data_IF_754361849532
#
_entry.id   IF_754361849532
#
_cell.length_a   1.000
_cell.length_b   1.000
_cell.length_c   1.000
_cell.angle_alpha   90.00
_cell.angle_beta   90.00
_cell.angle_gamma   90.00
#
_symmetry.space_group_name_H-M   'P 1'
#
loop_
_entity.id
_entity.type
_entity.pdbx_description
1 polymer ?
#
# COMPACT_ATOMS: atom_id res chain seq x y z
N UNK A 1 -17.42 15.82 -24.66
CA UNK A 1 -18.67 15.43 -23.57
C UNK A 1 -18.32 14.16 -22.97
N UNK A 2 -17.55 14.01 -22.01
CA UNK A 2 -17.19 12.56 -21.40
C UNK A 2 -18.28 11.58 -21.10
N UNK A 3 -18.60 10.80 -21.89
CA UNK A 3 -19.87 9.75 -21.40
C UNK A 3 -19.89 9.35 -19.96
N UNK A 4 -20.96 9.93 -18.71
CA UNK A 4 -21.01 9.97 -17.53
C UNK A 4 -21.30 7.96 -17.72
N UNK A 5 -20.09 7.24 -17.42
CA UNK A 5 -20.68 5.92 -17.01
C UNK A 5 -21.51 6.08 -16.02
N UNK A 6 -22.62 4.97 -15.95
CA UNK A 6 -23.32 4.54 -14.66
C UNK A 6 -22.48 3.87 -13.98
N UNK A 7 -22.03 4.21 -12.61
CA UNK A 7 -21.79 3.22 -11.51
C UNK A 7 -22.71 1.99 -11.55
N UNK A 8 -22.14 0.74 -11.83
CA UNK A 8 -22.02 0.00 -11.91
C UNK A 8 -23.27 -0.92 -10.85
N UNK A 9 -23.89 -1.14 -10.47
CA UNK A 9 -24.67 -1.66 -9.15
C UNK A 9 -23.79 -2.91 -8.49
N UNK A 10 -23.56 -2.72 -7.05
CA UNK A 10 -22.74 -3.66 -6.40
C UNK A 10 -22.99 -5.23 -6.89
N UNK A 11 -24.28 -5.35 -7.33
CA UNK A 11 -24.22 -7.31 -7.24
C UNK A 11 -23.46 -7.74 -8.76
N UNK A 12 -23.14 -6.42 -9.98
CA UNK A 12 -22.47 -6.44 -10.92
C UNK A 12 -21.36 -7.13 -10.92
N UNK A 13 -20.40 -6.09 -9.25
CA UNK A 13 -19.01 -6.55 -9.04
C UNK A 13 -18.92 -7.82 -8.56
N UNK A 14 -19.97 -8.27 -7.98
CA UNK A 14 -20.02 -9.71 -7.14
C UNK A 14 -19.68 -10.72 -7.99
N UNK A 15 -20.78 -10.25 -9.05
CA UNK A 15 -20.87 -11.38 -10.41
C UNK A 15 -19.69 -11.73 -10.96
N UNK A 16 -19.15 -10.44 -11.24
CA UNK A 16 -18.11 -10.21 -11.98
C UNK A 16 -16.51 -11.09 -11.02
N UNK A 17 -16.38 -10.88 -9.42
CA UNK A 17 -15.39 -11.57 -8.65
C UNK A 17 -15.71 -13.05 -8.83
N UNK A 18 -16.95 -13.46 -8.56
CA UNK A 18 -17.04 -14.98 -8.48
C UNK A 18 -17.01 -15.49 -9.72
N UNK A 19 -17.07 -15.10 -11.26
CA UNK A 19 -16.91 -15.35 -12.64
C UNK A 19 -15.22 -15.55 -12.87
N UNK A 20 -14.64 -14.17 -12.57
CA UNK A 20 -13.36 -14.28 -12.84
C UNK A 20 -12.75 -14.83 -11.64
N UNK A 21 -12.30 -14.53 -10.88
CA UNK A 21 -11.62 -15.12 -9.30
C UNK A 21 -10.23 -14.71 -9.18
N UNK A 22 -9.70 -13.46 -9.73
CA UNK A 22 -8.95 -12.69 -9.75
C UNK A 22 -9.04 -11.49 -9.37
N UNK A 23 -8.24 -11.07 -8.64
CA UNK A 23 -7.98 -9.62 -8.53
C UNK A 23 -6.18 -9.11 -8.23
N UNK A 24 -5.95 -7.87 -8.40
CA UNK A 24 -4.80 -7.51 -7.83
C UNK A 24 -5.61 -6.38 -6.69
N UNK A 25 -5.02 -6.68 -5.65
CA UNK A 25 -5.47 -5.61 -4.52
C UNK A 25 -4.51 -4.70 -3.66
N UNK A 26 -4.65 -3.34 -4.10
CA UNK A 26 -3.76 -2.89 -3.83
C UNK A 26 -4.09 -1.61 -1.96
N UNK A 27 -3.48 -2.06 -1.14
CA UNK A 27 -3.60 -0.89 0.05
C UNK A 27 -3.14 0.43 -0.09
N UNK A 28 -3.37 1.10 0.99
CA UNK A 28 -3.11 2.02 0.90
C UNK A 28 -3.03 2.35 2.91
N UNK A 29 -2.81 3.92 3.11
CA UNK A 29 -2.23 4.23 4.46
C UNK A 29 -3.44 4.34 4.61
N UNK A 30 -4.16 4.48 4.64
CA UNK A 30 -5.65 5.03 4.70
C UNK A 30 -6.72 3.60 5.77
N UNK A 31 -6.33 2.80 5.77
CA UNK A 31 -6.45 1.49 6.02
C UNK A 31 -6.06 1.43 7.81
N UNK A 32 -4.72 2.27 8.06
CA UNK A 32 -4.13 2.21 9.26
C UNK A 32 -4.64 3.26 9.95
N UNK A 33 -5.23 4.08 9.45
CA UNK A 33 -5.46 5.58 9.91
C UNK A 33 -4.23 6.78 9.73
N UNK A 34 -4.52 7.73 10.47
CA UNK A 34 -3.33 8.76 10.14
C UNK A 34 -1.95 8.71 10.85
N UNK A 35 -1.22 8.65 9.84
CA UNK A 35 0.22 9.10 10.92
C UNK A 35 0.17 9.84 11.11
N UNK A 36 0.88 9.81 12.87
CA UNK A 36 1.19 10.64 13.50
C UNK A 36 2.30 11.62 12.55
N UNK A 37 2.39 12.78 12.74
CA UNK A 37 3.30 13.69 12.77
C UNK A 37 4.63 14.28 13.81
N UNK A 38 5.44 14.26 13.62
CA UNK A 38 7.18 14.67 14.27
C UNK A 38 6.98 16.24 14.19
N UNK A 39 6.48 17.26 15.03
CA UNK A 39 6.95 18.85 14.92
C UNK A 39 8.23 18.83 15.70
N UNK A 40 9.38 19.45 14.86
CA UNK A 40 10.81 20.08 15.85
C UNK A 40 11.32 21.09 15.34
N UNK A 41 11.13 22.18 16.06
CA UNK A 41 11.48 23.47 15.86
C UNK A 41 10.51 24.54 14.57
N UNK A 42 9.37 24.11 14.79
CA UNK A 42 8.25 24.37 13.88
C UNK A 42 8.19 24.10 12.67
N UNK A 43 8.73 22.74 12.89
CA UNK A 43 8.69 22.05 11.35
C UNK A 43 8.16 20.72 11.37
N UNK A 44 6.92 20.43 10.72
CA UNK A 44 6.64 19.35 10.83
C UNK A 44 7.40 18.17 9.69
N UNK A 45 7.73 17.12 10.93
CA UNK A 45 8.19 15.84 10.05
C UNK A 45 6.71 14.89 10.08
N UNK A 46 6.87 14.12 8.78
CA UNK A 46 6.33 12.54 8.63
C UNK A 46 7.42 11.04 8.76
N UNK A 47 6.87 10.18 9.01
CA UNK A 47 8.02 8.86 9.15
C UNK A 47 8.77 8.76 7.75
N UNK A 48 8.61 9.46 6.38
CA UNK A 48 8.81 9.11 5.45
C UNK A 48 10.12 10.73 4.92
N UNK A 49 10.63 11.43 6.27
CA UNK A 49 11.01 12.65 5.98
C UNK A 49 12.75 11.98 6.26
N UNK A 50 13.59 12.31 5.23
CA UNK A 50 15.23 11.57 5.26
C UNK A 50 16.05 12.65 5.96
N UNK A 51 15.38 14.12 5.87
CA UNK A 51 16.25 14.76 6.48
C UNK A 51 16.29 15.02 7.64
N UNK A 52 15.39 14.76 8.81
CA UNK A 52 15.23 14.57 10.24
C UNK A 52 16.21 13.56 10.64
N UNK A 53 16.26 12.35 9.88
CA UNK A 53 17.62 11.06 10.53
C UNK A 53 18.84 11.84 10.33
N UNK A 54 18.95 12.60 9.30
CA UNK A 54 19.72 12.77 9.45
C UNK A 54 20.72 14.39 10.19
N UNK A 55 19.31 15.18 10.43
CA UNK A 55 20.12 16.37 10.93
C UNK A 55 19.63 16.04 12.79
N UNK A 56 19.44 15.22 13.02
CA UNK A 56 18.41 14.97 14.12
C UNK A 56 18.24 13.31 14.25
N UNK A 57 19.78 12.90 14.19
CA UNK A 57 19.39 11.20 14.26
C UNK A 57 18.62 10.89 15.75
N UNK A 58 18.82 11.44 16.98
CA UNK A 58 18.08 11.25 18.27
C UNK A 58 16.47 10.82 18.55
N UNK A 59 16.27 12.10 17.54
CA UNK A 59 14.88 12.80 17.35
C UNK A 59 14.37 11.49 16.90
N UNK A 60 14.64 11.09 15.50
CA UNK A 60 14.13 10.76 14.82
C UNK A 60 14.02 9.21 15.32
N UNK A 61 14.86 8.27 15.51
CA UNK A 61 15.02 7.23 16.26
C UNK A 61 13.97 6.71 17.48
N UNK A 62 13.90 7.96 18.12
CA UNK A 62 13.01 7.99 19.23
C UNK A 62 11.28 8.08 18.49
N UNK A 63 11.04 8.79 17.62
CA UNK A 63 10.03 9.09 16.86
C UNK A 63 9.85 7.94 16.43
N UNK A 64 11.16 7.21 15.66
CA UNK A 64 10.34 6.18 14.76
C UNK A 64 10.15 4.76 15.31
N UNK A 65 11.03 4.83 16.69
CA UNK A 65 10.68 3.52 17.61
C UNK A 65 9.18 3.63 18.52
N UNK A 66 8.85 4.83 18.74
CA UNK A 66 7.50 4.76 19.55
C UNK A 66 6.18 5.46 18.81
N UNK A 67 6.63 5.84 17.50
CA UNK A 67 5.34 6.29 16.73
C UNK A 67 5.03 5.27 15.46
N UNK A 68 6.13 4.71 15.01
CA UNK A 68 5.87 4.36 13.79
C UNK A 68 6.35 2.74 14.13
N UNK A 69 7.16 2.36 15.15
CA UNK A 69 7.55 0.63 15.20
C UNK A 69 6.48 0.10 16.09
N UNK A 70 5.77 0.69 17.02
CA UNK A 70 4.17 0.31 17.71
C UNK A 70 3.24 0.27 16.30
N UNK A 71 2.72 -0.78 16.60
CA UNK A 71 1.71 -1.11 16.26
C UNK A 71 0.63 0.01 16.00
N UNK A 72 0.36 0.50 14.96
CA UNK A 72 -0.77 1.05 15.30
C UNK A 72 -1.70 0.37 15.42
N UNK A 73 -2.43 1.23 16.59
CA UNK A 73 -4.06 0.27 16.80
C UNK A 73 -4.75 0.57 15.58
N UNK A 74 -4.43 -0.86 14.69
CA UNK A 74 -4.81 -0.71 13.34
C UNK A 74 -6.68 -1.58 13.76
N UNK A 75 -7.71 -0.73 13.60
CA UNK A 75 -8.46 -1.31 13.89
C UNK A 75 -8.58 -2.64 13.64
N UNK A 76 -8.57 -3.63 14.30
CA UNK A 76 -8.47 -5.03 14.13
C UNK A 76 -9.80 -5.79 13.20
N UNK A 77 -10.68 -4.70 12.98
CA UNK A 77 -11.96 -4.70 12.22
C UNK A 77 -11.43 -5.04 10.98
N UNK A 78 -10.77 -4.27 10.36
CA UNK A 78 -10.58 -3.40 8.98
C UNK A 78 -9.57 -4.70 8.64
N UNK A 79 -8.28 -5.19 9.22
CA UNK A 79 -7.77 -6.80 9.31
C UNK A 79 -8.45 -7.91 9.28
N UNK A 80 -9.45 -7.52 10.15
CA UNK A 80 -10.29 -9.33 9.78
C UNK A 80 -11.31 -8.80 8.55
N UNK A 81 -11.45 -8.21 7.92
CA UNK A 81 -12.44 -7.82 6.81
C UNK A 81 -11.63 -8.32 5.69
N UNK A 82 -10.39 -7.48 5.93
CA UNK A 82 -9.71 -8.31 4.70
C UNK A 82 -9.12 -9.53 4.45
N UNK A 83 -8.90 -9.92 5.85
CA UNK A 83 -8.87 -11.44 5.54
C UNK A 83 -9.82 -12.28 5.31
N UNK A 84 -10.76 -11.89 5.67
CA UNK A 84 -12.56 -12.83 5.18
C UNK A 84 -12.43 -12.88 3.59
N UNK A 85 -12.37 -11.06 3.13
CA UNK A 85 -12.32 -10.92 1.78
C UNK A 85 -11.26 -11.97 0.87
N UNK A 86 -10.20 -12.19 1.69
CA UNK A 86 -9.11 -12.49 0.83
C UNK A 86 -9.36 -14.20 0.80
N UNK A 87 -9.87 -14.78 2.29
CA UNK A 87 -10.01 -16.16 2.48
C UNK A 87 -11.73 -16.54 1.40
N UNK A 88 -12.20 -15.61 0.32
CA UNK A 88 -12.87 -15.92 -0.27
C UNK A 88 -12.87 -17.04 -1.57
N UNK A 89 -11.67 -17.24 -1.76
CA UNK A 89 -10.96 -18.07 -3.13
C UNK A 89 -10.49 -17.06 -4.35
N UNK A 90 -10.77 -15.81 -3.83
CA UNK A 90 -10.22 -15.09 -4.98
C UNK A 90 -8.53 -15.09 -5.16
N UNK A 91 -8.07 -15.30 -6.26
CA UNK A 91 -6.64 -15.19 -6.26
C UNK A 91 -6.36 -14.13 -6.22
N UNK A 92 -5.43 -13.33 -5.29
CA UNK A 92 -5.10 -12.49 -4.77
C UNK A 92 -3.77 -11.95 -4.67
N UNK A 93 -2.95 -10.62 -5.70
CA UNK A 93 -2.03 -10.70 -5.36
C UNK A 93 -2.32 -9.27 -4.62
N UNK A 94 -1.35 -8.77 -3.79
CA UNK A 94 -1.90 -8.06 -2.35
C UNK A 94 -0.49 -7.05 -2.82
N UNK A 95 -1.14 -5.73 -2.92
CA UNK A 95 0.39 -4.71 -3.20
C UNK A 95 0.26 -3.78 -1.89
N UNK A 96 0.74 -3.98 -0.85
CA UNK A 96 0.46 -3.25 0.43
C UNK A 96 1.56 -2.51 0.59
N UNK A 97 1.12 -0.83 0.41
CA UNK A 97 1.86 0.57 0.27
C UNK A 97 1.97 0.81 1.68
N UNK A 98 1.44 0.45 2.72
CA UNK A 98 1.35 0.73 4.02
C UNK A 98 2.95 0.36 4.65
N UNK A 99 3.94 1.46 5.37
CA UNK A 99 4.93 1.09 6.11
C UNK A 99 4.91 0.07 6.94
N UNK A 100 3.73 0.23 7.68
CA UNK A 100 3.85 -0.74 8.97
C UNK A 100 3.26 -2.08 8.63
N UNK A 101 3.83 -2.80 9.28
CA UNK A 101 3.46 -4.15 8.94
C UNK A 101 1.86 -4.59 9.30
N UNK A 102 1.05 -4.80 8.67
CA UNK A 102 0.20 -5.17 8.31
C UNK A 102 0.02 -6.91 8.83
N UNK A 103 -1.13 -7.51 9.69
CA UNK A 103 -0.98 -8.47 9.91
C UNK A 103 -1.97 -9.03 8.59
N UNK A 104 -2.01 -9.09 7.77
CA UNK A 104 -2.83 -9.89 6.15
C UNK A 104 -1.92 -11.62 6.04
N UNK A 105 -3.39 -12.42 6.26
CA UNK A 105 -3.17 -13.61 6.39
C UNK A 105 -2.61 -14.26 4.69
N UNK A 106 -1.77 -13.87 4.33
CA UNK A 106 -1.76 -14.30 2.61
C UNK A 106 -1.18 -16.06 2.99
N UNK A 107 -2.21 -16.38 2.64
CA UNK A 107 -2.23 -18.57 2.82
C UNK A 107 -1.16 -18.18 1.32
N UNK A 108 -0.87 -19.64 0.84
CA UNK A 108 -0.20 -19.71 -0.17
C UNK A 108 -0.41 -19.48 -1.88
N UNK A 109 -1.24 -18.69 -1.47
CA UNK A 109 -2.45 -18.31 -2.91
C UNK A 109 -2.26 -16.68 -3.05
N UNK A 110 -1.28 -16.13 -2.00
CA UNK A 110 -1.36 -14.46 -2.18
C UNK A 110 -0.49 -13.95 -1.74
N UNK A 111 0.59 -13.57 -2.98
CA UNK A 111 2.14 -12.68 -3.30
C UNK A 111 1.56 -11.41 -2.55
N UNK A 112 2.52 -10.88 -1.36
CA UNK A 112 2.41 -9.69 -0.84
C UNK A 112 3.53 -8.95 -1.17
N UNK A 113 3.10 -8.07 -1.84
CA UNK A 113 4.58 -6.85 -2.52
C UNK A 113 4.34 -5.70 -1.49
N UNK A 114 5.14 -4.97 -0.66
CA UNK A 114 5.59 -3.89 0.02
C UNK A 114 6.38 -3.19 -0.77
N UNK A 115 5.94 -1.99 -1.97
CA UNK A 115 6.37 -1.41 -2.42
C UNK A 115 7.44 -0.22 -1.89
N UNK A 116 6.78 0.18 -0.47
CA UNK A 116 7.51 1.41 -0.02
C UNK A 116 8.06 0.79 0.87
N UNK A 117 8.59 -0.30 1.59
CA UNK A 117 9.01 -1.25 2.51
C UNK A 117 8.37 -1.35 3.88
N UNK A 118 9.08 -1.66 4.78
CA UNK A 118 8.30 -2.16 5.90
C UNK A 118 9.21 -1.98 7.11
N UNK A 119 8.74 -1.02 7.94
CA UNK A 119 9.32 -0.52 9.57
C UNK A 119 9.20 -1.31 10.33
N UNK A 120 9.77 -2.94 10.47
CA UNK A 120 9.77 -3.64 11.11
C UNK A 120 11.50 -4.02 10.71
N UNK A 121 11.78 -3.40 9.64
CA UNK A 121 13.20 -3.36 8.97
C UNK A 121 13.84 -2.85 8.52
N UNK A 122 15.12 -2.47 9.00
CA UNK A 122 16.49 -2.06 9.25
C UNK A 122 17.41 -2.11 7.59
N UNK A 123 18.11 -1.34 7.03
CA UNK A 123 19.40 -2.01 5.89
C UNK A 123 20.38 -1.04 5.99
N UNK A 124 21.32 -1.45 5.69
CA UNK A 124 22.80 -0.39 5.38
C UNK A 124 22.77 -0.01 4.22
N UNK A 125 22.69 1.43 3.90
CA UNK A 125 22.69 2.03 2.33
C UNK A 125 23.69 1.49 1.24
N UNK A 126 25.29 1.27 2.19
CA UNK A 126 26.51 0.76 1.37
C UNK A 126 26.59 -0.81 1.17
N UNK A 127 26.02 -1.95 1.79
CA UNK A 127 26.20 -3.20 1.71
C UNK A 127 24.53 -4.08 1.29
N UNK A 128 23.61 -3.13 1.91
CA UNK A 128 22.59 -3.81 1.71
C UNK A 128 22.24 -4.72 2.85
N UNK A 129 22.84 -4.90 3.98
CA UNK A 129 22.68 -6.25 4.88
C UNK A 129 21.88 -5.48 5.85
N UNK A 130 20.79 -6.88 6.09
CA UNK A 130 19.21 -6.23 6.60
C UNK A 130 19.38 -6.35 8.30
N UNK A 131 18.75 -6.09 8.83
CA UNK A 131 18.43 -6.08 10.73
C UNK A 131 16.97 -5.65 10.64
N UNK A 132 16.55 -6.79 11.76
CA UNK A 132 15.69 -6.64 12.39
C UNK A 132 15.43 -5.50 13.36
N UNK A 133 14.72 -4.60 13.31
CA UNK A 133 14.65 -3.29 13.87
C UNK A 133 13.99 -3.46 15.57
N UNK A 134 13.05 -4.63 15.99
CA UNK A 134 12.84 -5.07 17.37
C UNK A 134 14.12 -5.33 18.19
N UNK A 135 15.26 -5.91 17.53
CA UNK A 135 16.32 -6.46 17.89
C UNK A 135 17.00 -5.09 18.22
N UNK A 136 17.15 -3.98 17.63
CA UNK A 136 18.30 -2.89 17.90
C UNK A 136 17.33 -1.90 18.80
N UNK A 137 16.11 -2.14 18.65
CA UNK A 137 15.22 -0.81 19.91
C UNK A 137 15.65 0.10 20.93
N UNK A 138 16.86 -0.87 22.07
CA UNK A 138 17.54 0.25 23.11
C UNK A 138 19.00 0.72 22.54
N UNK A 139 19.36 0.19 20.99
CA UNK A 139 20.22 1.08 20.61
C UNK A 139 20.12 2.39 19.48
N UNK A 140 18.45 1.61 19.16
CA UNK A 140 17.93 2.93 18.24
C UNK A 140 17.37 4.09 19.42
N UNK A 141 17.01 3.89 20.53
CA UNK A 141 16.49 5.18 21.51
C UNK A 141 17.63 5.97 22.25
N UNK A 142 18.72 4.83 22.00
CA UNK A 142 20.26 5.85 22.58
C UNK A 142 21.01 6.55 21.68
N UNK A 143 21.02 6.23 20.52
CA UNK A 143 21.85 6.83 19.45
C UNK A 143 21.37 8.46 19.33
N UNK A 144 22.59 8.93 19.71
CA UNK A 144 22.92 10.28 19.19
C UNK A 144 23.56 10.78 17.88
N UNK A 145 23.99 9.45 17.02
CA UNK A 145 24.58 9.95 15.98
C UNK A 145 23.76 8.58 14.48
N UNK A 146 23.84 9.00 13.07
CA UNK A 146 23.43 8.10 12.64
C UNK A 146 24.00 6.27 12.95
N UNK A 147 22.92 5.55 13.03
CA UNK A 147 23.28 4.23 13.38
C UNK A 147 24.40 3.95 11.96
N UNK A 148 25.59 2.99 12.29
CA UNK A 148 26.56 2.46 11.57
C UNK A 148 26.35 1.01 11.35
N UNK A 149 26.43 0.50 10.41
CA UNK A 149 26.87 -1.09 10.01
C UNK A 149 28.28 -1.23 10.10
N UNK A 150 28.58 -2.65 10.40
CA UNK A 150 30.14 -3.06 10.48
C UNK A 150 31.36 -2.51 9.17
N UNK A 151 29.95 -2.41 8.69
CA UNK A 151 30.78 -2.06 6.54
C UNK A 151 31.15 -0.20 7.09
N UNK A 152 31.07 0.24 8.14
CA UNK A 152 31.14 1.88 8.06
C UNK A 152 29.66 2.44 6.92
N UNK A 153 28.75 1.78 6.31
CA UNK A 153 27.72 2.23 6.12
C UNK A 153 26.30 2.56 6.99
N UNK A 154 25.93 4.01 6.65
CA UNK A 154 24.32 3.82 7.82
C UNK A 154 23.53 2.77 7.78
N UNK A 155 22.95 3.28 8.51
CA UNK A 155 21.91 2.09 8.63
C UNK A 155 20.48 3.13 8.70
N UNK A 156 19.63 2.36 8.33
CA UNK A 156 18.16 3.50 7.74
C UNK A 156 17.31 2.32 8.07
N UNK A 157 16.01 2.70 8.29
CA UNK A 157 14.68 1.71 7.65
C UNK A 157 14.77 1.60 6.22
N UNK A 158 14.13 0.30 6.40
CA UNK A 158 13.92 0.14 4.83
C UNK A 158 12.70 1.02 4.05
N UNK A 159 12.10 1.18 4.81
CA UNK A 159 10.37 2.12 4.22
C UNK A 159 11.59 3.43 3.24
N UNK A 160 10.66 3.62 2.54
CA UNK A 160 11.17 4.50 0.75
C UNK A 160 10.78 6.19 1.33
N UNK A 161 11.72 6.68 1.65
CA UNK A 161 11.83 8.18 1.94
C UNK A 161 11.49 8.90 0.63
N UNK A 162 10.95 10.07 1.08
CA UNK A 162 9.96 11.28 0.07
C UNK A 162 11.35 11.70 -0.72
N UNK A 163 11.17 11.65 -1.80
CA UNK A 163 11.88 11.79 -3.09
C UNK A 163 13.16 10.42 -3.29
N UNK A 164 13.13 9.16 -3.03
CA UNK A 164 13.49 8.00 -2.89
C UNK A 164 12.71 7.67 -4.14
N UNK A 165 13.58 6.64 -5.17
CA UNK A 165 12.88 6.04 -6.32
C UNK A 165 12.52 3.98 -5.79
N UNK A 166 11.26 3.80 -6.33
CA UNK A 166 11.51 2.73 -6.11
C UNK A 166 12.42 1.91 -6.65
N UNK A 167 13.34 0.74 -6.14
CA UNK A 167 14.04 -0.27 -7.09
C UNK A 167 13.57 -1.11 -7.99
N UNK A 168 14.41 -1.39 -8.36
CA UNK A 168 13.54 -1.85 -10.38
C UNK A 168 12.92 -3.50 -10.05
N UNK A 169 13.66 -3.84 -8.91
CA UNK A 169 12.98 -5.44 -8.70
C UNK A 169 10.98 -5.35 -7.94
N UNK A 170 11.51 -4.32 -7.48
CA UNK A 170 10.36 -3.79 -6.40
C UNK A 170 9.35 -3.48 -7.54
N UNK A 171 9.54 -2.20 -7.90
CA UNK A 171 8.68 -1.91 -9.60
C UNK A 171 8.30 -2.66 -10.37
N UNK A 172 9.31 -3.59 -10.88
CA UNK A 172 8.69 -4.86 -11.53
C UNK A 172 7.91 -5.60 -10.99
N UNK A 173 7.92 -6.29 -9.41
CA UNK A 173 7.39 -7.29 -9.16
C UNK A 173 5.53 -6.34 -8.79
N UNK A 174 5.45 -5.55 -9.02
CA UNK A 174 4.21 -4.33 -8.87
C UNK A 174 3.66 -4.38 -10.29
N UNK A 175 4.38 -4.66 -11.26
CA UNK A 175 3.86 -4.27 -12.68
C UNK A 175 3.37 -5.40 -13.41
N UNK A 176 4.21 -6.90 -12.46
CA UNK A 176 4.53 -8.24 -13.52
C UNK A 176 2.97 -8.87 -12.36
N UNK A 177 2.63 -8.10 -11.15
CA UNK A 177 1.27 -8.36 -10.33
C UNK A 177 -0.11 -8.31 -11.35
N UNK A 178 0.10 -7.23 -12.23
CA UNK A 178 -0.99 -6.53 -12.70
C UNK A 178 -0.69 -6.88 -14.34
N UNK A 179 0.32 -7.03 -15.07
CA UNK A 179 0.86 -7.09 -16.37
C UNK A 179 1.48 -8.04 -16.78
N UNK A 180 1.18 -8.53 -17.52
CA UNK A 180 2.14 -9.65 -18.19
C UNK A 180 2.39 -9.56 -20.13
N UNK A 181 3.59 -9.53 -20.26
CA UNK A 181 3.68 -9.34 -22.17
C UNK A 181 2.89 -10.75 -22.69
N UNK A 182 2.44 -10.54 -23.56
CA UNK A 182 2.14 -11.93 -24.52
C UNK A 182 2.50 -11.39 -26.35
N UNK A 183 2.96 -12.00 -26.89
CA UNK A 183 3.49 -11.39 -28.28
C UNK A 183 4.41 -9.98 -28.33
N UNK A 184 4.92 -9.69 -27.51
CA UNK A 184 5.72 -8.01 -27.70
C UNK A 184 4.54 -7.31 -27.17
N UNK A 185 3.73 -7.19 -26.59
CA UNK A 185 2.59 -6.51 -26.61
C UNK A 185 1.86 -7.05 -24.72
N UNK A 186 2.19 -5.57 -23.67
CA UNK A 186 1.43 -5.28 -22.57
C UNK A 186 0.12 -5.97 -22.78
N UNK A 187 -0.72 -7.12 -21.62
CA UNK A 187 -1.78 -7.64 -21.57
C UNK A 187 -1.82 -7.85 -20.01
N UNK A 188 -3.02 -7.92 -19.66
CA UNK A 188 -3.46 -7.63 -17.95
C UNK A 188 -3.55 -8.75 -17.76
N UNK A 189 -3.19 -9.27 -16.35
CA UNK A 189 -2.87 -10.84 -15.83
C UNK A 189 -4.04 -10.40 -14.66
N UNK A 190 -4.45 -9.87 -14.64
CA UNK A 190 -6.13 -10.04 -13.45
C UNK A 190 -7.25 -8.91 -14.07
N UNK A 191 -8.58 -9.54 -14.05
CA UNK A 191 -9.93 -9.19 -14.42
C UNK A 191 -10.03 -7.75 -13.52
N UNK A 192 -9.99 -7.61 -12.07
CA UNK A 192 -10.18 -6.81 -11.64
C UNK A 192 -8.85 -6.39 -10.93
N UNK A 193 -8.53 -4.60 -10.65
CA UNK A 193 -8.00 -4.12 -9.94
C UNK A 193 -8.16 -3.06 -8.69
N UNK A 194 -8.32 -3.45 -7.42
CA UNK A 194 -8.94 -2.93 -7.03
C UNK A 194 -7.82 -2.08 -5.32
N UNK A 195 -8.50 -0.97 -5.54
CA UNK A 195 -7.89 -0.13 -4.56
C UNK A 195 -8.47 0.27 -3.31
N UNK A 196 -8.04 0.11 -1.85
CA UNK A 196 -8.71 0.38 -0.67
C UNK A 196 -8.09 1.13 -0.09
N UNK A 197 -8.23 2.45 0.34
CA UNK A 197 -7.69 3.18 1.45
C UNK A 197 -6.16 4.04 0.60
N UNK A 198 -6.23 3.79 -0.49
CA UNK A 198 -4.72 3.89 -1.25
C UNK A 198 -4.62 6.19 -1.32
N UNK A 199 -4.10 6.53 -1.41
CA UNK A 199 -3.30 8.07 -1.58
C UNK A 199 -2.87 7.95 -3.19
N UNK A 200 -3.97 8.53 -3.70
CA UNK A 200 -3.96 8.72 -5.24
C UNK A 200 -2.87 9.83 -5.67
N UNK A 201 -2.12 10.72 -4.80
CA UNK A 201 -1.25 11.73 -5.10
C UNK A 201 0.28 10.82 -5.00
N UNK A 202 0.36 9.44 -5.14
CA UNK A 202 0.86 8.54 -4.79
C UNK A 202 1.35 8.30 -6.50
N UNK A 203 2.57 8.72 -6.95
CA UNK A 203 2.85 8.00 -8.25
C UNK A 203 3.00 7.08 -9.06
N UNK A 204 3.31 6.13 -8.38
CA UNK A 204 3.16 4.43 -8.55
C UNK A 204 1.69 4.27 -8.53
N UNK A 205 0.88 4.37 -7.43
CA UNK A 205 -0.84 4.44 -7.78
C UNK A 205 -1.40 5.25 -9.02
N UNK A 206 -0.68 6.43 -9.64
CA UNK A 206 -1.36 7.16 -10.51
C UNK A 206 -1.16 6.24 -11.74
N UNK A 207 0.21 5.42 -11.69
CA UNK A 207 0.78 4.82 -13.11
C UNK A 207 -0.06 3.71 -12.77
N UNK A 208 -0.20 2.77 -12.11
CA UNK A 208 -1.14 1.71 -12.18
C UNK A 208 -2.62 1.86 -12.69
N UNK A 209 -2.87 2.55 -12.45
CA UNK A 209 -4.32 3.28 -12.92
C UNK A 209 -4.81 3.49 -14.22
N UNK A 210 -3.65 4.08 -14.56
CA UNK A 210 -3.58 5.00 -15.87
C UNK A 210 -3.17 3.64 -16.46
N UNK A 211 -2.39 3.24 -16.31
CA UNK A 211 -1.88 1.65 -17.26
C UNK A 211 -2.95 0.72 -17.81
N UNK A 212 -3.97 0.73 -16.19
CA UNK A 212 -4.66 -0.92 -16.22
C UNK A 212 -5.59 0.13 -17.39
N UNK A 213 -6.15 1.28 -16.94
CA UNK A 213 -7.34 1.62 -17.60
C UNK A 213 -7.28 1.84 -19.29
N UNK A 214 -6.01 1.81 -19.42
CA UNK A 214 -5.23 2.10 -20.94
C UNK A 214 -5.69 0.46 -21.18
N UNK A 215 -5.58 -0.67 -20.90
CA UNK A 215 -5.69 -2.07 -21.67
C UNK A 215 -7.06 -2.55 -21.33
N UNK A 216 -7.44 -2.05 -20.56
CA UNK A 216 -8.78 -2.67 -20.02
C UNK A 216 -9.90 -3.18 -21.08
N UNK A 217 -10.82 -3.80 -20.96
CA UNK A 217 -11.88 -4.08 -22.01
C UNK A 217 -12.86 -4.09 -20.86
N UNK A 218 -14.29 -4.69 -21.46
CA UNK A 218 -15.69 -4.82 -21.03
C UNK A 218 -15.58 -6.36 -19.91
N UNK A 219 -14.25 -7.06 -19.71
CA UNK A 219 -14.30 -7.95 -18.91
C UNK A 219 -13.72 -7.84 -17.62
N UNK A 220 -12.66 -6.40 -17.61
CA UNK A 220 -11.65 -5.81 -16.73
C UNK A 220 -12.28 -4.56 -15.86
N UNK A 221 -12.45 -4.73 -14.66
CA UNK A 221 -12.87 -3.63 -13.98
C UNK A 221 -11.78 -3.05 -12.77
N UNK A 222 -12.33 -1.61 -12.86
CA UNK A 222 -11.33 -0.97 -11.44
C UNK A 222 -12.28 -0.39 -10.47
N UNK A 223 -11.86 -0.74 -9.14
CA UNK A 223 -12.68 -0.65 -8.16
C UNK A 223 -11.94 0.28 -7.11
N UNK A 224 -12.78 1.38 -6.27
CA UNK A 224 -12.04 2.20 -5.60
C UNK A 224 -12.93 2.04 -4.05
N UNK A 225 -12.12 2.29 -3.54
CA UNK A 225 -12.71 1.71 -1.94
C UNK A 225 -12.37 2.98 -1.27
N UNK A 226 -12.35 4.05 -0.81
CA UNK A 226 -11.55 4.88 0.09
C UNK A 226 -12.64 6.32 0.66
N UNK A 227 -12.20 7.12 1.74
CA UNK A 227 -13.07 8.14 2.29
C UNK A 227 -12.44 9.35 2.05
N UNK A 228 -11.60 9.50 1.68
CA UNK A 228 -10.79 10.71 0.99
C UNK A 228 -11.17 11.36 -0.19
N UNK A 229 -11.59 10.25 -1.39
CA UNK A 229 -12.06 11.04 -2.84
C UNK A 229 -13.42 11.52 -2.48
N UNK A 230 -13.66 12.79 -3.28
CA UNK A 230 -15.08 13.23 -3.44
C UNK A 230 -15.62 12.72 -4.54
N UNK A 231 -16.43 13.20 -4.94
CA UNK A 231 -17.22 12.17 -6.11
C UNK A 231 -17.16 13.04 -7.50
N UNK A 232 -16.38 14.26 -7.67
CA UNK A 232 -15.69 14.61 -8.67
C UNK A 232 -14.16 13.86 -8.68
N UNK A 233 -13.57 13.64 -8.29
CA UNK A 233 -12.40 12.58 -8.24
C UNK A 233 -12.44 11.50 -8.58
N UNK A 234 -13.55 10.83 -7.81
CA UNK A 234 -13.76 9.39 -8.56
C UNK A 234 -14.41 9.23 -10.27
N UNK A 235 -15.10 10.54 -10.63
CA UNK A 235 -15.25 10.66 -11.93
C UNK A 235 -13.92 10.86 -12.52
N UNK A 236 -12.88 11.74 -12.37
CA UNK A 236 -11.54 11.73 -12.99
C UNK A 236 -11.45 10.18 -13.26
N UNK A 237 -11.30 9.41 -12.09
CA UNK A 237 -11.00 8.04 -11.94
C UNK A 237 -11.62 7.20 -13.08
N UNK A 238 -12.66 7.61 -13.01
CA UNK A 238 -13.75 6.64 -13.70
C UNK A 238 -13.90 5.00 -13.64
N UNK A 239 -13.81 4.74 -12.00
CA UNK A 239 -13.90 3.18 -11.87
C UNK A 239 -15.41 2.85 -11.85
N UNK A 240 -15.33 1.61 -12.39
CA UNK A 240 -16.46 1.01 -12.53
C UNK A 240 -17.11 0.46 -11.36
N UNK A 241 -16.53 0.30 -9.91
CA UNK A 241 -17.01 0.65 -9.02
C UNK A 241 -16.16 1.32 -7.96
N UNK A 242 -16.94 2.53 -7.14
CA UNK A 242 -16.58 3.41 -6.57
C UNK A 242 -16.99 3.73 -5.20
N UNK A 243 -16.80 3.34 -4.26
CA UNK A 243 -17.28 3.76 -2.62
C UNK A 243 -16.20 4.48 -1.93
N UNK A 244 -17.27 5.68 -1.95
CA UNK A 244 -16.65 7.09 -0.89
C UNK A 244 -17.09 7.43 0.30
N UNK A 245 -17.32 5.75 1.01
CA UNK A 245 -18.13 6.14 2.52
C UNK A 245 -16.72 5.43 3.44
N UNK A 246 -17.21 5.46 4.27
CA UNK A 246 -16.46 4.70 5.39
C UNK A 246 -16.05 3.35 4.89
N UNK A 247 -14.60 3.08 5.05
CA UNK A 247 -13.78 1.91 4.62
C UNK A 247 -14.32 0.94 4.82
N UNK A 248 -14.55 0.38 6.25
CA UNK A 248 -14.81 -0.43 7.02
C UNK A 248 -16.71 -0.80 6.95
N UNK A 249 -16.89 0.41 6.73
CA UNK A 249 -18.84 0.00 6.06
C UNK A 249 -18.43 -0.32 4.72
N UNK A 250 -17.61 -0.27 3.55
CA UNK A 250 -17.63 -0.13 2.50
C UNK A 250 -17.47 -1.74 2.09
N UNK A 251 -16.13 -2.26 3.32
CA UNK A 251 -15.71 -3.45 2.60
C UNK A 251 -16.65 -4.59 3.69
N UNK A 252 -17.18 -4.35 4.19
CA UNK A 252 -18.18 -5.40 5.41
C UNK A 252 -19.42 -5.52 4.43
N UNK A 253 -20.08 -4.67 3.91
CA UNK A 253 -20.83 -4.92 2.08
C UNK A 253 -20.14 -5.60 1.06
N UNK A 254 -19.24 -5.79 0.50
CA UNK A 254 -18.25 -6.30 -0.04
C UNK A 254 -18.54 -7.80 0.19
N UNK A 255 -18.06 -8.01 1.06
CA UNK A 255 -18.28 -9.83 2.29
C UNK A 255 -19.28 -9.76 2.08
N UNK A 256 -20.25 -9.24 2.72
CA UNK A 256 -21.92 -9.79 2.85
C UNK A 256 -22.34 -10.07 1.63
N UNK A 257 -21.72 -9.20 0.52
CA UNK A 257 -22.71 -9.71 -0.24
C UNK A 257 -22.21 -10.97 -1.91
N UNK A 258 -20.27 -10.97 -1.37
CA UNK A 258 -19.68 -12.49 -1.67
C UNK A 258 -20.11 -13.65 -1.33
N UNK A 259 -20.79 -13.55 -0.18
CA UNK A 259 -21.22 -14.30 0.25
C UNK A 259 -22.33 -15.54 -0.47
#
# INVERSE_FOLDING_TARGET
>A
MKNQKQKLPIDVLIKHLQEHKDAVIVLGPDILGEFKQCEINEETYDSYNRKLMIKEPNKFWNFYVDEIMKPLAISNKIVTQLNKLLGMNIHSNIIDTNIVKTVINTDTRNDLISPNGKNNRLECVKCHKTFEANKMIDNLKSTEKTLKCECGGNIKPTVLYHGEKYSMPVYNAVKDAIFIEENGKPKLNTHTLMFIGVDFTDSLISELIDSYDALKDSEHFTVIVTDKLNRDDLIYYNPEFGVTDDIDQAIDRLIDLIK
#
